data_IF_682201158251
#
_entry.id   IF_682201158251
#
_cell.length_a   1.000
_cell.length_b   1.000
_cell.length_c   1.000
_cell.angle_alpha   90.00
_cell.angle_beta   90.00
_cell.angle_gamma   90.00
#
_symmetry.space_group_name_H-M   'P 1'
#
loop_
_entity.id
_entity.type
_entity.pdbx_description
1 polymer ?
#
# COMPACT_ATOMS: atom_id res chain seq x y z
N UNK A 1 25.42 -18.00 -6.27
CA UNK A 1 24.22 -18.13 -6.01
C UNK A 1 23.12 -17.76 -6.71
N UNK A 2 22.31 -18.01 -7.52
CA UNK A 2 21.21 -18.01 -8.50
C UNK A 2 20.61 -16.46 -7.54
N UNK A 3 20.61 -15.49 -8.16
CA UNK A 3 19.74 -14.71 -7.72
C UNK A 3 18.28 -14.36 -7.77
N UNK A 4 17.52 -14.42 -6.81
CA UNK A 4 16.05 -14.86 -6.69
C UNK A 4 15.57 -13.65 -7.81
N UNK A 5 14.77 -13.83 -8.28
CA UNK A 5 13.44 -13.25 -9.19
C UNK A 5 13.11 -11.52 -8.34
N UNK A 6 13.64 -10.40 -8.86
CA UNK A 6 13.04 -9.22 -8.30
C UNK A 6 11.16 -9.48 -7.72
N UNK A 7 10.93 -9.13 -6.56
CA UNK A 7 9.69 -9.23 -6.68
C UNK A 7 9.06 -7.88 -7.01
N UNK A 8 8.20 -8.24 -7.88
CA UNK A 8 7.10 -7.54 -8.68
C UNK A 8 5.63 -7.24 -8.38
N UNK A 9 5.45 -7.98 -7.13
CA UNK A 9 4.14 -7.67 -6.29
C UNK A 9 4.04 -7.04 -4.87
N UNK A 10 3.06 -6.76 -4.66
CA UNK A 10 2.86 -6.02 -3.39
C UNK A 10 1.60 -7.23 -2.51
N UNK A 11 1.85 -7.47 -1.09
CA UNK A 11 1.42 -8.48 -0.52
C UNK A 11 0.65 -7.80 0.37
N UNK A 12 -1.06 -7.97 0.48
CA UNK A 12 -2.03 -6.97 1.37
C UNK A 12 -2.14 -8.36 2.82
N UNK A 13 -2.63 -7.62 3.74
CA UNK A 13 -2.76 -7.87 5.26
C UNK A 13 -4.10 -9.08 5.19
N UNK A 14 -4.75 -9.20 3.91
CA UNK A 14 -5.95 -9.85 4.27
C UNK A 14 -5.35 -11.31 3.39
N UNK A 15 -3.89 -11.33 3.17
CA UNK A 15 -3.19 -12.40 2.53
C UNK A 15 -3.13 -12.53 0.73
N UNK A 16 -3.65 -11.29 -0.02
CA UNK A 16 -3.97 -11.66 -1.18
C UNK A 16 -2.46 -10.72 -1.83
N UNK A 17 -2.05 -10.88 -3.33
CA UNK A 17 -1.04 -10.09 -3.65
C UNK A 17 -1.42 -9.00 -5.12
N UNK A 18 -1.50 -8.16 -5.29
CA UNK A 18 -1.57 -7.29 -6.26
C UNK A 18 -0.24 -7.32 -7.36
N UNK A 19 -0.39 -7.61 -7.93
CA UNK A 19 0.98 -7.62 -8.81
C UNK A 19 1.02 -6.20 -9.32
N UNK A 20 2.54 -5.48 -9.57
CA UNK A 20 2.54 -4.05 -9.52
C UNK A 20 2.61 -3.81 -11.04
N UNK A 21 3.32 -4.69 -12.20
CA UNK A 21 3.28 -4.65 -13.90
C UNK A 21 2.12 -4.80 -14.31
N UNK A 22 1.11 -5.91 -14.01
CA UNK A 22 -0.11 -6.21 -14.50
C UNK A 22 -1.20 -6.60 -13.39
N UNK A 23 -1.59 -5.27 -12.96
CA UNK A 23 -2.91 -5.48 -11.43
C UNK A 23 -4.63 -5.89 -12.40
N UNK A 24 -4.78 -7.21 -11.45
CA UNK A 24 -5.61 -7.29 -11.75
C UNK A 24 -6.86 -6.80 -10.97
N UNK A 25 -7.60 -6.76 -11.63
CA UNK A 25 -9.23 -5.74 -10.81
C UNK A 25 -9.71 -6.78 -9.46
N UNK A 26 -9.53 -8.31 -9.86
CA UNK A 26 -9.93 -9.38 -8.54
C UNK A 26 -8.69 -9.29 -7.59
N UNK A 27 -7.56 -9.07 -7.16
CA UNK A 27 -6.98 -8.90 -6.03
C UNK A 27 -6.97 -7.50 -5.55
N UNK A 28 -8.08 -6.47 -5.89
CA UNK A 28 -7.85 -5.33 -5.29
C UNK A 28 -9.37 -5.27 -4.43
N UNK A 29 -9.63 -5.09 -3.18
CA UNK A 29 -10.43 -5.03 -2.59
C UNK A 29 -10.17 -3.97 -1.00
N UNK A 30 -11.11 -3.19 -1.38
CA UNK A 30 -11.78 -1.81 -0.42
C UNK A 30 -10.89 -2.00 1.08
N UNK A 31 -10.89 -2.66 1.97
CA UNK A 31 -10.54 -3.15 3.36
C UNK A 31 -8.87 -3.27 3.11
N UNK A 32 -8.13 -3.44 2.25
CA UNK A 32 -6.72 -3.49 1.86
C UNK A 32 -6.15 -1.84 1.49
N UNK A 33 -6.92 -1.73 0.46
CA UNK A 33 -6.88 0.13 0.02
C UNK A 33 -7.12 0.72 1.66
N UNK A 34 -8.01 1.07 2.23
CA UNK A 34 -8.41 1.52 3.57
C UNK A 34 -7.08 1.83 4.58
N UNK A 35 -6.86 0.29 4.51
CA UNK A 35 -5.78 -0.09 5.82
C UNK A 35 -4.47 0.48 5.48
N UNK A 36 -4.01 0.51 3.85
CA UNK A 36 -3.14 1.17 3.49
C UNK A 36 -2.80 2.79 3.87
N UNK A 37 -4.31 3.20 3.10
CA UNK A 37 -4.46 4.50 2.42
C UNK A 37 -4.27 5.31 4.19
N UNK A 38 -4.71 4.37 5.21
CA UNK A 38 -4.97 5.48 6.66
C UNK A 38 -3.38 5.90 7.10
N UNK A 39 -2.22 5.24 6.19
CA UNK A 39 -1.10 4.80 7.09
C UNK A 39 0.09 5.70 6.32
N UNK A 40 -0.53 5.65 4.94
CA UNK A 40 0.40 6.68 4.11
C UNK A 40 0.22 7.92 4.55
N UNK A 41 1.29 8.34 4.76
CA UNK A 41 1.15 10.55 5.55
C UNK A 41 1.65 11.28 3.98
N UNK A 42 0.88 12.04 3.90
CA UNK A 42 0.94 13.11 2.78
C UNK A 42 2.10 13.80 3.26
N UNK A 43 2.50 15.16 2.56
CA UNK A 43 3.31 16.29 2.79
C UNK A 43 4.59 15.59 3.18
N UNK A 44 5.51 14.46 3.23
CA UNK A 44 6.24 14.31 3.47
C UNK A 44 6.43 14.24 4.85
N UNK A 45 5.27 13.88 5.91
CA UNK A 45 5.06 13.64 6.91
C UNK A 45 5.20 15.44 7.87
N UNK A 46 5.29 16.61 7.25
CA UNK A 46 5.57 18.13 7.87
C UNK A 46 4.18 18.63 7.75
N UNK A 47 3.59 17.62 8.60
CA UNK A 47 2.21 18.17 9.34
C UNK A 47 2.02 18.59 10.68
N UNK A 48 1.10 19.24 11.10
CA UNK A 48 1.12 19.93 12.79
C UNK A 48 0.72 18.63 13.45
N UNK A 49 0.59 18.35 14.61
CA UNK A 49 0.09 17.20 15.33
C UNK A 49 0.73 16.06 15.60
N UNK A 50 0.30 15.41 16.73
CA UNK A 50 1.35 14.07 16.76
C UNK A 50 0.69 12.47 16.00
N UNK A 51 -0.03 12.66 15.03
CA UNK A 51 -0.56 12.23 13.67
C UNK A 51 -0.32 12.48 12.91
N UNK A 52 0.27 11.59 11.58
CA UNK A 52 0.30 12.20 9.79
C UNK A 52 -1.31 12.43 9.27
N UNK A 53 -1.30 13.73 8.56
CA UNK A 53 -2.33 13.62 7.79
C UNK A 53 -2.20 12.53 7.01
N UNK A 54 -3.31 11.61 6.83
CA UNK A 54 -3.33 10.43 6.01
C UNK A 54 -3.78 10.80 4.72
N UNK A 55 -3.25 9.44 3.42
CA UNK A 55 -3.99 9.92 2.19
C UNK A 55 -5.71 9.40 2.66
N UNK A 56 -6.03 8.75 3.39
CA UNK A 56 -7.42 8.12 4.08
C UNK A 56 -8.10 9.57 4.16
N UNK A 57 -7.51 10.44 5.11
CA UNK A 57 -8.14 12.01 5.64
C UNK A 57 -8.13 12.73 5.02
N UNK A 58 -7.47 13.16 3.40
CA UNK A 58 -7.37 14.10 2.50
C UNK A 58 -8.61 13.80 1.76
#
# INVERSE_FOLDING_TARGET
MARAPARAWQRMLSGRRLDLLDPSPLDVELSDIAHGLARVARWNGQTQGDYPFSVAQH
#
